data_IF_870481127982
#
_entry.id   IF_870481127982
#
_cell.length_a   1.000
_cell.length_b   1.000
_cell.length_c   1.000
_cell.angle_alpha   90.00
_cell.angle_beta   90.00
_cell.angle_gamma   90.00
#
_symmetry.space_group_name_H-M   'P 1'
#
loop_
_entity.id
_entity.type
_entity.pdbx_description
1 polymer ?
#
# COMPACT_ATOMS: atom_id res chain seq x y z
N UNK A 1 26.63 -8.40 -16.53
CA UNK A 1 25.25 -7.73 -16.98
C UNK A 1 24.49 -9.15 -15.67
N UNK A 2 24.45 -9.95 -15.49
CA UNK A 2 23.56 -11.40 -15.22
C UNK A 2 24.09 -10.54 -13.18
N UNK A 3 25.26 -10.64 -12.77
CA UNK A 3 25.18 -10.04 -11.18
C UNK A 3 24.81 -8.72 -11.11
N UNK A 4 24.38 -8.08 -11.56
CA UNK A 4 23.80 -6.34 -11.51
C UNK A 4 22.49 -6.86 -11.28
N UNK A 5 22.22 -7.70 -12.54
CA UNK A 5 20.84 -7.76 -12.56
C UNK A 5 20.10 -9.19 -11.19
N UNK A 6 20.73 -9.65 -10.72
CA UNK A 6 20.56 -10.56 -9.72
C UNK A 6 20.60 -9.60 -8.26
N UNK A 7 21.46 -8.93 -8.39
CA UNK A 7 21.90 -7.91 -6.86
C UNK A 7 20.82 -7.10 -7.14
N UNK A 8 19.92 -6.59 -7.97
CA UNK A 8 18.86 -5.25 -8.39
C UNK A 8 17.76 -6.61 -8.01
N UNK A 9 17.68 -7.53 -8.13
CA UNK A 9 16.45 -8.20 -7.63
C UNK A 9 16.38 -9.08 -6.36
N UNK A 10 17.92 -9.20 -5.90
CA UNK A 10 17.82 -9.77 -4.59
C UNK A 10 17.18 -8.33 -3.21
N UNK A 11 17.99 -7.07 -4.44
CA UNK A 11 17.50 -5.59 -3.67
C UNK A 11 16.24 -5.25 -3.52
N UNK A 12 15.27 -5.64 -5.09
CA UNK A 12 13.95 -5.94 -5.23
C UNK A 12 12.89 -5.80 -3.99
N UNK A 13 13.35 -7.20 -3.50
CA UNK A 13 12.63 -7.41 -2.30
C UNK A 13 12.96 -7.35 -0.78
N UNK A 14 14.23 -6.67 -0.94
CA UNK A 14 14.13 -6.36 0.35
C UNK A 14 13.13 -4.71 0.19
N UNK A 15 13.47 -4.30 -0.93
CA UNK A 15 12.56 -2.49 -0.91
C UNK A 15 11.42 -2.53 -0.63
N UNK A 16 10.58 -3.80 -1.61
CA UNK A 16 9.58 -4.15 -1.55
C UNK A 16 9.12 -4.63 -0.09
N UNK A 17 9.75 -5.34 0.79
CA UNK A 17 9.64 -5.42 2.16
C UNK A 17 9.34 -4.16 2.59
N UNK A 18 10.54 -3.11 3.10
CA UNK A 18 10.93 -2.07 3.77
C UNK A 18 9.26 -0.87 3.14
N UNK A 19 8.99 -1.06 1.95
CA UNK A 19 8.19 -0.37 1.29
C UNK A 19 6.85 -0.89 2.34
N UNK A 20 6.61 -1.91 2.02
CA UNK A 20 5.35 -2.91 2.24
C UNK A 20 5.06 -2.59 3.87
N UNK A 21 6.21 -2.74 4.89
CA UNK A 21 6.52 -2.52 6.48
C UNK A 21 5.70 -1.18 6.84
N UNK A 22 5.92 -0.08 6.22
CA UNK A 22 5.23 1.35 5.92
C UNK A 22 3.72 1.19 5.62
N UNK A 23 2.98 0.07 4.76
CA UNK A 23 2.41 -0.14 4.39
C UNK A 23 1.49 0.48 3.23
N UNK A 24 3.20 1.09 1.96
CA UNK A 24 2.93 1.73 1.19
C UNK A 24 2.82 0.58 -0.13
N UNK A 25 1.47 1.33 -0.62
CA UNK A 25 1.49 1.00 -1.88
C UNK A 25 1.90 0.87 -3.51
N UNK A 26 2.94 1.70 -3.05
CA UNK A 26 4.09 1.77 -4.51
C UNK A 26 4.78 0.75 -4.37
N UNK A 27 4.98 0.25 -3.22
CA UNK A 27 6.14 -1.25 -3.42
C UNK A 27 5.74 -2.34 -4.31
N UNK A 28 4.45 -2.62 -3.33
CA UNK A 28 3.61 -3.84 -4.68
C UNK A 28 3.03 -3.70 -6.26
N UNK A 29 3.10 -1.81 -6.05
CA UNK A 29 2.59 -1.64 -7.74
C UNK A 29 4.13 -1.86 -8.35
N UNK A 30 4.74 -0.96 -8.39
CA UNK A 30 6.04 -1.48 -8.80
C UNK A 30 6.48 -3.20 -8.60
N UNK A 31 6.34 -3.62 -7.84
CA UNK A 31 6.96 -5.14 -8.07
C UNK A 31 6.08 -5.91 -9.00
N UNK A 32 4.86 -5.51 -9.08
CA UNK A 32 3.55 -6.12 -9.60
C UNK A 32 4.15 -5.78 -11.50
N UNK A 33 4.09 -4.64 -11.94
CA UNK A 33 4.57 -4.51 -13.02
C UNK A 33 5.94 -4.93 -13.32
N UNK A 34 7.40 -5.02 -12.03
CA UNK A 34 8.53 -5.56 -12.72
C UNK A 34 8.56 -7.40 -12.90
N UNK A 35 6.84 -7.98 -11.92
CA UNK A 35 6.72 -9.10 -12.55
C UNK A 35 6.17 -9.25 -13.73
N UNK A 36 5.60 -8.47 -14.13
CA UNK A 36 4.48 -8.64 -15.86
C UNK A 36 6.48 -8.60 -16.62
N UNK A 37 6.87 -8.07 -16.16
CA UNK A 37 8.64 -7.88 -17.46
C UNK A 37 9.25 -8.99 -17.05
N UNK A 38 8.73 -10.35 -16.66
CA UNK A 38 9.67 -11.12 -15.75
C UNK A 38 10.98 -10.83 -15.30
N UNK A 39 11.46 -9.56 -14.52
CA UNK A 39 11.91 -9.68 -13.28
C UNK A 39 11.72 -10.05 -12.13
N UNK A 40 10.51 -10.29 -11.58
CA UNK A 40 10.48 -10.40 -10.16
C UNK A 40 9.23 -11.59 -10.20
N UNK A 41 9.26 -12.63 -9.44
CA UNK A 41 8.35 -13.31 -9.09
C UNK A 41 7.10 -12.74 -8.68
N UNK A 42 5.88 -12.88 -9.16
CA UNK A 42 4.81 -12.17 -9.00
C UNK A 42 4.34 -12.80 -7.13
N UNK A 43 4.42 -14.27 -7.20
CA UNK A 43 3.92 -15.33 -5.94
C UNK A 43 4.95 -14.47 -4.75
N UNK A 44 6.00 -14.53 -5.13
CA UNK A 44 7.16 -13.90 -3.62
C UNK A 44 6.77 -12.71 -3.38
N UNK A 45 6.40 -12.13 -4.72
CA UNK A 45 6.57 -10.34 -4.19
C UNK A 45 4.97 -9.98 -3.52
N UNK A 46 3.83 -10.78 -3.46
CA UNK A 46 2.64 -10.98 -3.05
C UNK A 46 2.75 -11.71 -1.78
N UNK A 47 3.28 -12.51 -1.10
CA UNK A 47 4.03 -13.21 0.03
C UNK A 47 4.50 -12.29 0.72
N UNK A 48 5.75 -11.20 0.15
CA UNK A 48 6.88 -10.68 0.87
C UNK A 48 5.74 -9.50 1.13
N UNK A 49 5.08 -8.65 0.52
CA UNK A 49 4.21 -7.20 0.82
C UNK A 49 3.07 -7.63 1.43
N UNK A 50 2.40 -9.08 1.77
CA UNK A 50 1.97 -9.41 2.65
C UNK A 50 2.32 -9.22 4.48
N UNK A 51 3.07 -10.14 4.32
CA UNK A 51 3.74 -10.46 6.00
C UNK A 51 4.30 -9.04 6.16
N UNK A 52 5.21 -8.13 5.07
CA UNK A 52 5.52 -6.95 5.55
C UNK A 52 4.51 -6.12 6.48
N UNK A 53 3.26 -6.11 5.41
CA UNK A 53 2.15 -5.17 5.63
C UNK A 53 1.43 -5.91 6.88
N UNK A 54 1.48 -7.00 7.16
CA UNK A 54 0.37 -7.68 8.76
C UNK A 54 1.46 -7.20 9.71
N UNK A 55 2.38 -7.49 9.60
CA UNK A 55 3.70 -7.25 10.65
C UNK A 55 3.77 -5.77 10.70
N UNK A 56 3.59 -4.60 9.92
CA UNK A 56 3.70 -2.96 10.16
C UNK A 56 2.96 -2.80 10.97
N UNK A 57 1.38 -3.41 10.23
CA UNK A 57 0.11 -2.75 11.09
C UNK A 57 -0.08 -3.34 12.57
N UNK A 58 0.53 -4.52 13.03
CA UNK A 58 0.78 -5.35 14.42
C UNK A 58 1.46 -4.44 15.13
N UNK A 59 2.98 -3.97 14.25
CA UNK A 59 3.84 -3.07 15.53
C UNK A 59 3.13 -1.60 15.29
N UNK A 60 2.42 -1.50 14.48
CA UNK A 60 1.12 0.68 14.73
C UNK A 60 0.54 -0.06 15.66
N UNK A 61 -0.14 -0.78 15.85
CA UNK A 61 -1.23 -1.46 16.97
C UNK A 61 -0.63 -1.28 17.98
N UNK A 62 0.52 -2.42 18.67
CA UNK A 62 1.50 -2.60 19.74
C UNK A 62 1.51 -1.19 20.44
N UNK A 63 2.21 -0.44 19.13
CA UNK A 63 2.91 1.27 19.71
C UNK A 63 1.80 1.49 19.93
N UNK A 64 0.41 1.88 19.61
CA UNK A 64 -0.66 2.23 20.21
C UNK A 64 -1.42 2.09 21.50
N UNK A 65 -1.15 0.80 21.80
CA UNK A 65 -1.85 -0.42 23.14
C UNK A 65 -0.86 0.33 24.06
N UNK A 66 0.44 0.29 24.00
CA UNK A 66 1.19 0.42 25.06
C UNK A 66 2.19 1.34 25.16
N UNK A 67 2.38 2.41 24.00
CA UNK A 67 2.97 3.92 23.81
C UNK A 67 2.29 5.01 24.20
N UNK A 68 1.05 4.36 24.78
CA UNK A 68 0.12 5.21 24.83
C UNK A 68 0.37 6.88 25.38
N UNK A 69 1.27 6.74 26.47
CA UNK A 69 1.56 8.01 27.44
C UNK A 69 2.87 8.56 26.27
N UNK A 70 3.43 7.84 25.04
CA UNK A 70 4.56 8.92 24.52
C UNK A 70 4.25 9.67 23.55
N UNK A 71 2.81 8.66 22.75
CA UNK A 71 2.07 9.06 21.10
C UNK A 71 0.81 10.03 21.43
N UNK A 72 0.39 10.25 23.07
CA UNK A 72 -0.26 10.97 22.77
C UNK A 72 -0.47 12.91 22.82
N UNK A 73 1.23 13.02 23.28
CA UNK A 73 1.43 14.67 22.54
C UNK A 73 1.52 14.87 21.42
N UNK A 74 1.88 13.98 20.49
CA UNK A 74 2.18 14.07 19.05
C UNK A 74 0.52 14.03 18.39
N UNK A 75 -0.44 13.54 19.15
CA UNK A 75 -2.07 13.41 18.58
C UNK A 75 -2.88 14.85 18.85
N UNK A 76 -2.01 15.99 19.44
CA UNK A 76 -2.73 16.81 20.87
C UNK A 76 -3.33 17.72 19.63
N UNK A 77 -3.23 18.02 18.52
CA UNK A 77 -3.46 19.15 17.62
C UNK A 77 -4.80 18.34 16.57
N UNK A 78 -4.67 16.95 16.71
CA UNK A 78 -5.25 16.15 16.30
C UNK A 78 -6.28 15.52 16.98
N UNK A 79 -6.83 15.84 18.12
CA UNK A 79 -7.26 14.82 19.18
C UNK A 79 -8.87 14.59 18.79
N UNK A 80 -9.56 15.60 18.50
CA UNK A 80 -10.67 15.31 17.62
C UNK A 80 -10.94 14.44 16.83
N UNK A 81 -9.84 14.01 16.18
CA UNK A 81 -9.92 13.25 14.72
C UNK A 81 -9.65 11.55 15.30
N UNK A 82 -8.42 11.92 16.42
CA UNK A 82 -8.47 10.38 17.20
C UNK A 82 -9.52 10.28 17.95
N UNK A 83 -10.17 10.87 18.70
CA UNK A 83 -11.49 10.22 19.57
C UNK A 83 -12.46 10.10 18.49
N UNK A 84 -12.48 10.64 17.30
CA UNK A 84 -13.47 9.89 16.27
C UNK A 84 -13.33 8.42 15.54
N UNK A 85 -11.97 8.08 15.40
CA UNK A 85 -11.48 7.11 14.69
C UNK A 85 -11.17 6.17 15.73
N UNK A 86 -11.14 6.24 17.37
CA UNK A 86 -11.25 5.61 18.43
C UNK A 86 -13.04 5.14 18.86
N UNK A 87 -13.56 5.94 18.49
CA UNK A 87 -15.10 5.80 18.15
C UNK A 87 -15.73 4.71 17.28
N UNK A 88 -15.28 5.52 16.12
CA UNK A 88 -15.63 4.75 15.23
C UNK A 88 -14.99 3.09 14.94
N UNK A 89 -13.66 3.08 15.29
CA UNK A 89 -13.06 1.74 15.89
C UNK A 89 -13.84 0.40 16.42
N UNK A 90 -14.88 1.45 17.41
CA UNK A 90 -15.60 0.50 18.40
C UNK A 90 -16.64 0.07 17.99
N UNK A 91 -17.34 0.83 16.61
CA UNK A 91 -18.60 0.58 16.29
C UNK A 91 -18.30 -0.45 14.91
N UNK A 92 -17.18 0.03 14.17
CA UNK A 92 -16.97 -0.83 13.14
C UNK A 92 -15.82 -1.19 12.96
N UNK A 93 -14.65 -1.94 13.92
CA UNK A 93 -13.71 -1.85 13.63
C UNK A 93 -12.58 -2.88 12.88
N UNK A 94 -13.82 -3.64 12.65
CA UNK A 94 -13.27 -4.85 11.44
C UNK A 94 -13.41 -4.48 10.06
N UNK A 95 -14.52 -3.70 9.64
CA UNK A 95 -14.85 -3.29 8.14
C UNK A 95 -13.87 -1.82 8.35
N UNK A 96 -13.36 -1.53 9.33
CA UNK A 96 -12.33 0.21 8.93
C UNK A 96 -10.77 -0.45 8.80
N UNK A 97 -10.69 -1.53 9.48
CA UNK A 97 -9.05 -2.46 9.24
C UNK A 97 -9.23 -2.72 7.65
N UNK A 98 -10.04 -3.52 7.24
CA UNK A 98 -10.23 -3.94 5.90
C UNK A 98 -9.98 -2.71 4.84
N UNK A 99 -11.04 -1.52 4.76
CA UNK A 99 -10.84 -0.53 3.89
C UNK A 99 -9.40 0.60 4.24
N UNK A 100 -8.86 0.77 5.59
CA UNK A 100 -8.11 1.59 6.33
C UNK A 100 -6.49 0.86 4.94
N UNK A 101 -6.91 -0.01 4.67
CA UNK A 101 -5.40 -0.59 3.66
C UNK A 101 -5.47 -0.04 2.41
N UNK A 102 -6.53 0.60 1.20
CA UNK A 102 -6.85 0.63 0.45
C UNK A 102 -6.70 2.30 0.17
N UNK A 103 -6.42 3.04 0.98
CA UNK A 103 -6.67 4.45 1.63
C UNK A 103 -5.51 4.97 2.10
N UNK A 104 -5.02 5.85 1.69
CA UNK A 104 -3.54 6.33 1.93
C UNK A 104 -4.05 7.36 3.19
N UNK A 105 -2.52 7.39 4.13
CA UNK A 105 -2.97 8.17 5.48
C UNK A 105 -3.73 7.38 6.13
N UNK A 106 -4.58 6.66 6.27
CA UNK A 106 -5.61 6.22 7.35
C UNK A 106 -4.92 4.46 7.62
N UNK A 107 -4.23 4.05 6.59
CA UNK A 107 -3.64 2.65 6.80
C UNK A 107 -2.57 2.81 8.14
N UNK A 108 -1.70 4.15 8.42
CA UNK A 108 -1.26 4.14 9.03
C UNK A 108 -1.90 4.69 10.75
N UNK A 109 -3.05 5.28 10.88
CA UNK A 109 -3.58 5.80 11.68
C UNK A 109 -4.62 4.86 12.33
N UNK A 110 -5.42 4.26 11.47
CA UNK A 110 -6.02 3.53 11.87
C UNK A 110 -5.74 1.70 13.01
N UNK A 111 -4.22 1.65 12.56
CA UNK A 111 -4.25 0.65 13.71
C UNK A 111 -3.71 1.04 15.03
N UNK A 112 -2.98 2.35 14.75
CA UNK A 112 -2.72 3.12 15.85
C UNK A 112 -3.64 3.30 16.93
N UNK A 113 -4.41 4.09 16.35
CA UNK A 113 -6.20 4.37 16.85
C UNK A 113 -6.80 2.95 17.69
N UNK A 114 -6.99 1.83 16.88
CA UNK A 114 -6.92 0.72 17.67
C UNK A 114 -6.79 0.12 18.52
N UNK A 115 -5.38 0.05 18.99
CA UNK A 115 -4.67 -0.09 19.83
C UNK A 115 -4.34 0.82 21.27
N UNK A 116 -5.03 2.63 20.53
CA UNK A 116 -5.21 3.09 21.77
C UNK A 116 -6.64 2.99 22.63
N UNK A 117 -7.54 2.61 21.32
CA UNK A 117 -8.81 2.74 22.02
C UNK A 117 -8.90 0.78 22.69
N UNK A 118 -7.94 0.20 23.10
CA UNK A 118 -8.10 -1.24 23.46
C UNK A 118 -8.92 -2.00 22.66
N UNK A 119 -8.50 -2.40 21.55
CA UNK A 119 -9.17 -3.20 20.63
C UNK A 119 -8.89 -4.53 20.99
N UNK A 120 -9.60 -5.75 20.80
CA UNK A 120 -9.13 -6.96 20.86
C UNK A 120 -7.83 -7.00 19.81
N UNK A 121 -6.82 -7.83 20.69
CA UNK A 121 -5.55 -7.97 19.93
C UNK A 121 -6.09 -9.29 18.81
N UNK A 122 -6.19 -10.36 19.36
CA UNK A 122 -6.49 -11.52 18.87
C UNK A 122 -7.59 -11.26 17.20
N UNK A 123 -8.81 -10.51 17.49
CA UNK A 123 -9.60 -9.77 16.70
C UNK A 123 -8.70 -8.59 15.17
N UNK A 124 -7.91 -8.09 15.96
CA UNK A 124 -7.38 -7.13 15.78
C UNK A 124 -6.67 -8.09 14.73
N UNK A 125 -5.64 -8.91 15.05
CA UNK A 125 -4.51 -10.26 14.23
C UNK A 125 -5.42 -10.56 13.08
N UNK A 126 -6.18 -11.26 13.35
CA UNK A 126 -7.22 -12.11 12.29
C UNK A 126 -7.48 -10.82 11.09
N UNK A 127 -8.31 -10.58 11.35
CA UNK A 127 -8.72 -9.37 10.58
C UNK A 127 -7.67 -8.63 9.35
N UNK A 128 -6.90 -8.22 10.47
CA UNK A 128 -5.53 -6.97 10.23
C UNK A 128 -4.95 -8.38 8.77
N UNK A 129 -4.72 -10.06 8.86
CA UNK A 129 -3.98 -10.77 8.19
C UNK A 129 -4.68 -10.66 7.03
N UNK A 130 -5.89 -11.51 7.61
CA UNK A 130 -7.09 -11.32 5.94
C UNK A 130 -7.21 -10.01 5.06
N UNK A 131 -7.48 -9.12 5.47
CA UNK A 131 -6.93 -7.62 5.31
C UNK A 131 -5.29 -7.32 3.98
N UNK A 132 -4.92 -7.67 5.02
CA UNK A 132 -3.31 -7.62 4.30
C UNK A 132 -3.33 -8.56 3.18
N UNK A 133 -3.70 -9.58 3.37
CA UNK A 133 -3.45 -10.66 2.22
C UNK A 133 -4.50 -10.42 1.19
N UNK A 134 -5.90 -10.04 1.18
CA UNK A 134 -6.53 -9.72 0.49
C UNK A 134 -5.90 -8.37 -0.56
N UNK A 135 -5.39 -7.07 0.54
CA UNK A 135 -4.44 -6.05 0.16
C UNK A 135 -3.63 -6.44 -1.00
N UNK A 136 -2.61 -7.82 -0.46
CA UNK A 136 -1.32 -7.62 -1.49
C UNK A 136 -1.96 -8.89 -2.61
N UNK A 137 -2.84 -9.50 -2.77
CA UNK A 137 -3.57 -9.79 -3.92
C UNK A 137 -4.24 -9.52 -5.00
N UNK A 138 -4.88 -8.12 -4.25
CA UNK A 138 -5.58 -7.16 -4.95
C UNK A 138 -4.58 -6.18 -5.81
N UNK A 139 -3.67 -5.82 -5.17
CA UNK A 139 -3.02 -4.69 -5.81
C UNK A 139 -2.29 -5.28 -6.13
N UNK A 140 -1.28 -6.82 -6.11
CA UNK A 140 -0.19 -7.36 -6.55
C UNK A 140 -0.72 -7.72 -8.05
N UNK A 141 -1.85 -8.96 -8.49
CA UNK A 141 -2.58 -8.94 -9.48
C UNK A 141 -2.65 -8.04 -9.95
N UNK A 142 -3.57 -6.83 -9.84
CA UNK A 142 -3.81 -5.70 -10.58
C UNK A 142 -2.79 -4.71 -11.28
N UNK A 143 -1.57 -4.85 -10.48
CA UNK A 143 -0.45 -4.07 -11.14
C UNK A 143 0.34 -5.19 -11.77
N UNK A 144 0.70 -6.43 -11.93
CA UNK A 144 0.80 -7.34 -12.55
C UNK A 144 0.02 -7.04 -14.47
N UNK A 145 -0.87 -7.29 -14.35
CA UNK A 145 -2.29 -7.05 -15.20
C UNK A 145 -1.93 -6.20 -16.31
N UNK A 146 -1.59 -4.72 -15.02
CA UNK A 146 -1.28 -3.65 -16.22
C UNK A 146 -0.38 -3.66 -16.25
N UNK A 147 1.20 -3.69 -15.51
CA UNK A 147 2.15 -4.20 -16.26
C UNK A 147 2.27 -4.97 -18.01
N UNK A 148 1.29 -6.11 -18.10
CA UNK A 148 1.20 -6.64 -19.64
C UNK A 148 0.34 -6.10 -20.49
N UNK A 149 -0.63 -5.34 -20.03
CA UNK A 149 -1.38 -4.15 -20.88
C UNK A 149 -0.20 -3.41 -21.30
N UNK A 150 -0.02 -2.56 -20.33
CA UNK A 150 1.04 -1.67 -20.99
C UNK A 150 2.52 -2.12 -21.77
N UNK A 151 2.88 -3.23 -21.63
CA UNK A 151 4.04 -3.78 -22.29
C UNK A 151 3.30 -4.33 -23.75
N UNK A 152 2.13 -4.65 -23.98
CA UNK A 152 1.53 -5.05 -25.19
C UNK A 152 1.23 -3.85 -25.91
N UNK A 153 0.46 -2.83 -24.97
CA UNK A 153 0.69 -1.80 -26.04
C UNK A 153 1.73 -0.70 -26.70
N UNK A 154 3.29 -1.31 -25.35
CA UNK A 154 3.92 -0.95 -26.12
C UNK A 154 5.13 -1.38 -27.58
N UNK A 155 4.85 -2.51 -27.46
CA UNK A 155 5.26 -3.57 -28.81
C UNK A 155 4.09 -3.34 -29.92
N UNK A 156 2.98 -3.04 -29.54
CA UNK A 156 2.31 -2.51 -31.01
C UNK A 156 2.57 -1.31 -31.35
N UNK A 157 2.55 -0.44 -30.34
CA UNK A 157 3.13 1.11 -30.35
C UNK A 157 4.67 0.99 -31.13
N UNK A 158 5.48 0.06 -30.74
CA UNK A 158 7.05 0.55 -30.84
C UNK A 158 7.52 0.33 -31.47
N UNK A 159 6.85 0.82 -32.99
CA UNK A 159 7.44 1.47 -34.30
C UNK A 159 7.77 3.25 -34.08
N UNK A 160 7.60 3.57 -33.46
CA UNK A 160 7.47 5.01 -32.67
C UNK A 160 8.23 5.08 -31.60
N UNK A 161 9.42 6.32 -31.57
CA UNK A 161 10.12 5.41 -29.92
C UNK A 161 9.81 6.94 -29.26
N UNK A 162 8.86 8.06 -30.23
CA UNK A 162 8.51 8.71 -29.13
C UNK A 162 7.08 8.64 -28.46
N UNK A 163 6.06 8.13 -28.64
CA UNK A 163 5.21 7.69 -27.85
C UNK A 163 4.83 7.09 -26.45
N UNK A 164 6.00 6.44 -26.21
CA UNK A 164 6.14 6.23 -24.74
C UNK A 164 6.47 7.53 -23.89
N UNK A 165 6.80 8.33 -23.93
CA UNK A 165 6.58 9.71 -22.95
C UNK A 165 6.11 10.50 -23.22
N UNK A 166 5.18 10.49 -24.72
CA UNK A 166 3.95 11.47 -24.88
C UNK A 166 2.62 10.50 -24.44
N UNK A 167 2.77 9.38 -23.85
CA UNK A 167 1.26 8.94 -23.24
C UNK A 167 1.28 8.58 -21.67
N UNK A 168 2.56 8.78 -21.23
CA UNK A 168 2.92 8.97 -20.09
C UNK A 168 2.50 10.99 -20.16
N UNK A 169 2.81 11.86 -20.70
CA UNK A 169 2.54 13.08 -20.67
C UNK A 169 0.86 12.87 -21.09
N UNK A 170 0.18 12.57 -21.65
CA UNK A 170 -1.09 12.14 -21.53
C UNK A 170 -1.94 11.25 -20.51
N UNK A 171 -1.47 11.00 -20.51
CA UNK A 171 -1.65 10.26 -18.76
C UNK A 171 -2.03 11.51 -17.72
N UNK A 172 -0.89 11.70 -16.89
CA UNK A 172 -0.42 12.82 -16.70
C UNK A 172 -1.52 14.09 -16.91
N UNK A 173 -1.47 14.37 -17.67
CA UNK A 173 -2.47 15.87 -18.22
C UNK A 173 -4.04 15.59 -18.27
N UNK A 174 -4.64 14.04 -18.32
CA UNK A 174 -5.39 13.40 -18.04
C UNK A 174 -6.02 13.41 -16.71
N UNK A 175 -5.15 12.86 -15.84
CA UNK A 175 -4.93 13.02 -14.39
C UNK A 175 -5.78 14.59 -13.91
N UNK A 176 -4.41 15.28 -14.11
CA UNK A 176 -4.34 16.97 -14.07
C UNK A 176 -5.64 17.48 -14.27
N UNK A 177 -5.96 17.34 -15.29
CA UNK A 177 -7.53 17.87 -16.32
C UNK A 177 -8.77 17.56 -15.13
N UNK A 178 -8.96 15.98 -14.57
CA UNK A 178 -9.71 15.58 -14.10
C UNK A 178 -9.87 16.21 -12.83
N UNK A 179 -8.20 16.25 -11.93
CA UNK A 179 -8.08 16.44 -10.51
C UNK A 179 -8.43 17.99 -10.26
N UNK A 180 -7.87 19.12 -11.75
CA UNK A 180 -8.10 20.29 -11.71
C UNK A 180 -10.01 20.80 -12.03
N UNK A 181 -10.97 19.58 -12.78
CA UNK A 181 -12.23 19.64 -12.68
C UNK A 181 -13.20 19.52 -11.44
N UNK A 182 -12.11 18.46 -10.03
CA UNK A 182 -12.88 18.93 -8.96
C UNK A 182 -12.74 19.51 -8.31
N UNK A 183 -11.08 20.13 -8.27
CA UNK A 183 -10.93 21.31 -7.24
C UNK A 183 -11.75 22.63 -7.48
N UNK A 184 -12.20 22.68 -8.39
CA UNK A 184 -12.82 24.11 -8.32
C UNK A 184 -14.83 23.94 -7.95
N UNK A 185 -14.88 23.23 -6.95
CA UNK A 185 -16.33 23.18 -6.55
C UNK A 185 -15.90 23.38 -4.60
#
# INVERSE_FOLDING_TARGET
MQDMIDTLLRYGYVILFVYSLGGGMVGILAAGVLSSLGKMELHWCIVIAFVANALGSSLLYTMGKYGKKDLMPYFKKHRRKLALAMLKMRQYGGTLLIIQKFIYGLKTFIPIAAGLANYDFKKFLIINTLASLLWALTLGYVAFSFGYLVEKVFEEFGRYSYAAPLFLVFLVALIWFYLSRFSKK
#
